data_IF_384536500012
#
_entry.id   IF_384536500012
#
_cell.length_a   1.000
_cell.length_b   1.000
_cell.length_c   1.000
_cell.angle_alpha   90.00
_cell.angle_beta   90.00
_cell.angle_gamma   90.00
#
_symmetry.space_group_name_H-M   'P 1'
#
loop_
_entity.id
_entity.type
_entity.pdbx_description
1 polymer ?
#
# COMPACT_ATOMS: atom_id res chain seq x y z
N UNK A 1 26.76 -17.22 -35.26
CA UNK A 1 28.07 -16.57 -33.87
C UNK A 1 28.39 -15.05 -34.17
N UNK A 2 27.66 -14.22 -33.71
CA UNK A 2 27.97 -12.86 -34.17
C UNK A 2 27.61 -12.19 -32.63
N UNK A 3 28.58 -12.26 -31.77
CA UNK A 3 29.05 -11.69 -30.99
C UNK A 3 29.56 -10.18 -30.57
N UNK A 4 28.30 -9.33 -30.21
CA UNK A 4 29.48 -7.93 -30.11
C UNK A 4 29.26 -7.00 -28.31
N UNK A 5 30.12 -6.70 -27.78
CA UNK A 5 30.67 -6.62 -26.62
C UNK A 5 29.64 -5.15 -26.26
N UNK A 6 28.73 -4.79 -25.02
CA UNK A 6 28.13 -3.16 -25.08
C UNK A 6 29.28 -3.11 -23.55
N UNK A 7 30.42 -2.67 -23.34
CA UNK A 7 31.00 -2.15 -22.40
C UNK A 7 30.80 -0.26 -22.47
N UNK A 8 29.41 -0.08 -21.27
CA UNK A 8 29.43 1.41 -20.78
C UNK A 8 30.48 1.84 -19.74
N UNK A 9 31.19 2.95 -20.05
CA UNK A 9 31.86 3.66 -19.50
C UNK A 9 31.28 4.74 -19.04
N UNK A 10 31.20 5.06 -17.70
CA UNK A 10 30.99 6.06 -16.71
C UNK A 10 31.95 7.18 -17.23
N UNK A 11 31.31 8.78 -17.51
CA UNK A 11 31.95 9.97 -17.57
C UNK A 11 30.97 10.83 -18.45
N UNK A 12 30.09 11.69 -17.39
CA UNK A 12 28.99 12.59 -18.11
C UNK A 12 29.00 13.65 -16.24
N UNK A 13 30.16 13.83 -16.12
CA UNK A 13 29.98 15.01 -14.74
C UNK A 13 30.87 15.86 -15.33
N UNK A 14 30.47 16.98 -16.21
CA UNK A 14 31.28 18.38 -15.55
C UNK A 14 31.32 19.36 -16.95
N UNK A 15 30.49 20.21 -17.08
CA UNK A 15 30.48 21.31 -17.63
C UNK A 15 29.20 21.79 -16.77
N UNK A 16 30.03 23.11 -15.98
CA UNK A 16 29.46 24.22 -15.40
C UNK A 16 29.58 25.20 -16.83
N UNK A 17 28.15 25.46 -16.82
CA UNK A 17 28.00 26.99 -17.07
C UNK A 17 27.80 28.10 -16.31
N UNK A 18 29.09 28.77 -16.44
CA UNK A 18 28.42 29.97 -15.40
C UNK A 18 27.93 31.47 -16.30
N UNK A 19 26.64 32.00 -15.22
CA UNK A 19 25.91 32.67 -15.55
C UNK A 19 26.10 33.84 -14.71
N UNK A 20 25.89 35.69 -15.57
CA UNK A 20 26.59 36.53 -14.40
C UNK A 20 26.58 36.81 -13.52
N UNK A 21 26.64 37.63 -12.34
CA UNK A 21 26.20 37.80 -10.98
C UNK A 21 25.88 39.77 -11.75
N UNK A 22 24.77 39.88 -11.76
CA UNK A 22 24.42 41.96 -11.58
C UNK A 22 23.98 41.88 -10.05
N UNK A 23 25.02 42.59 -9.90
CA UNK A 23 25.28 43.20 -8.60
C UNK A 23 24.11 44.41 -8.39
N UNK A 24 22.77 44.48 -8.06
CA UNK A 24 21.98 45.55 -8.07
C UNK A 24 21.62 45.68 -6.30
N UNK A 25 21.88 47.08 -6.28
CA UNK A 25 22.51 47.18 -4.66
C UNK A 25 20.50 47.84 -4.37
N UNK A 26 19.87 46.75 -3.87
CA UNK A 26 18.71 47.08 -2.96
C UNK A 26 18.40 47.07 -1.86
N UNK A 27 18.84 48.65 -1.21
CA UNK A 27 18.27 49.10 -0.12
C UNK A 27 17.28 48.24 0.39
N UNK A 28 17.86 47.45 1.42
CA UNK A 28 16.14 46.28 2.36
C UNK A 28 15.95 47.35 3.38
N UNK A 29 14.67 48.43 2.93
CA UNK A 29 13.92 48.33 4.07
C UNK A 29 12.94 47.79 5.01
N UNK A 30 13.44 46.77 5.94
CA UNK A 30 12.76 45.91 6.43
C UNK A 30 10.93 46.73 6.51
N UNK A 31 10.21 45.87 5.65
CA UNK A 31 8.97 45.65 5.67
C UNK A 31 8.66 45.02 7.13
N UNK A 32 7.84 45.95 7.82
CA UNK A 32 7.16 45.54 9.11
C UNK A 32 6.04 44.32 8.61
N UNK A 33 6.45 43.07 9.30
CA UNK A 33 5.50 42.05 9.27
C UNK A 33 4.35 42.46 10.02
N UNK A 34 3.55 43.06 9.83
CA UNK A 34 1.89 43.09 10.47
C UNK A 34 1.94 41.71 10.89
N UNK A 35 2.27 40.88 12.30
CA UNK A 35 1.33 40.04 12.34
C UNK A 35 -0.30 40.03 12.34
N UNK A 36 -0.64 39.87 11.41
CA UNK A 36 -2.24 39.66 11.29
C UNK A 36 -2.19 38.32 11.95
N UNK A 37 -3.14 38.60 13.21
CA UNK A 37 -3.88 37.55 14.34
C UNK A 37 -4.69 36.71 13.33
N UNK A 38 -5.05 36.38 12.43
CA UNK A 38 -5.89 35.79 11.98
C UNK A 38 -5.46 34.57 10.93
N UNK A 39 -4.90 33.64 11.35
CA UNK A 39 -4.68 32.32 10.95
C UNK A 39 -5.61 31.88 11.39
N UNK A 40 -6.48 31.74 11.09
CA UNK A 40 -8.44 30.95 11.37
C UNK A 40 -7.76 29.57 10.33
N UNK A 41 -6.70 28.97 10.66
CA UNK A 41 -6.72 27.01 10.55
C UNK A 41 -8.12 26.87 11.04
N UNK A 42 -9.09 26.80 10.23
CA UNK A 42 -10.54 26.11 10.16
C UNK A 42 -9.74 24.60 10.76
N UNK A 43 -10.37 24.18 11.90
CA UNK A 43 -9.81 22.94 12.40
C UNK A 43 -11.79 21.95 11.77
N UNK A 44 -10.89 21.20 10.45
CA UNK A 44 -12.01 20.44 10.36
C UNK A 44 -11.88 19.16 10.94
N UNK A 45 -12.81 19.11 11.94
CA UNK A 45 -13.48 17.96 12.61
C UNK A 45 -13.37 16.95 11.83
N UNK A 46 -13.09 16.01 10.88
CA UNK A 46 -13.12 14.72 10.29
C UNK A 46 -14.38 14.13 11.01
N UNK A 47 -15.75 14.15 10.56
CA UNK A 47 -16.55 12.95 11.17
C UNK A 47 -16.23 11.32 11.28
N UNK A 48 -16.13 10.78 12.17
CA UNK A 48 -15.95 9.86 12.08
C UNK A 48 -16.70 8.96 10.93
N UNK A 49 -15.42 9.07 10.13
CA UNK A 49 -16.05 7.80 8.66
C UNK A 49 -15.43 8.83 7.47
N UNK A 50 -15.28 10.20 7.52
CA UNK A 50 -15.05 10.75 6.44
C UNK A 50 -13.69 10.69 6.00
N UNK A 51 -13.08 10.10 4.64
CA UNK A 51 -12.22 10.28 4.32
C UNK A 51 -11.17 11.45 4.32
N UNK A 52 -10.13 11.42 4.45
CA UNK A 52 -9.24 12.77 4.43
C UNK A 52 -9.28 13.10 2.80
N UNK A 53 -9.90 14.66 2.35
CA UNK A 53 -9.65 14.66 0.75
C UNK A 53 -8.21 15.48 -0.13
N UNK A 54 -7.39 15.29 1.42
CA UNK A 54 -6.10 15.44 1.04
C UNK A 54 -5.13 14.64 1.79
N UNK A 55 -3.77 14.33 0.96
CA UNK A 55 -2.80 13.46 1.47
C UNK A 55 -1.57 13.80 1.51
N UNK A 56 -0.72 13.68 2.46
CA UNK A 56 0.52 14.21 2.04
C UNK A 56 1.39 12.85 1.74
N UNK A 57 2.40 13.30 0.92
CA UNK A 57 3.42 12.51 0.01
C UNK A 57 4.64 12.39 1.18
N UNK A 58 4.71 11.12 1.57
CA UNK A 58 5.81 10.25 2.52
C UNK A 58 6.93 10.93 2.00
N UNK A 59 7.34 10.84 0.37
CA UNK A 59 8.14 11.32 0.12
C UNK A 59 8.99 12.95 -0.20
N UNK A 60 8.11 13.77 -0.60
CA UNK A 60 8.52 15.26 -1.28
C UNK A 60 7.51 16.35 0.02
N UNK A 61 6.77 15.51 0.64
CA UNK A 61 5.93 16.76 1.45
C UNK A 61 4.70 17.44 0.99
N UNK A 62 4.32 16.75 -0.64
CA UNK A 62 3.17 17.26 -1.04
C UNK A 62 1.91 17.04 -0.99
N UNK A 63 0.97 17.86 -0.75
CA UNK A 63 -0.36 17.88 -0.54
C UNK A 63 -0.96 17.22 -1.59
N UNK A 64 -1.31 16.07 -2.08
CA UNK A 64 -2.15 15.96 -2.97
C UNK A 64 -3.46 15.39 -3.05
N UNK A 65 -4.58 15.88 -3.39
CA UNK A 65 -5.85 15.56 -3.73
C UNK A 65 -6.11 13.98 -4.03
N UNK A 66 -7.00 13.31 -3.06
CA UNK A 66 -7.05 11.92 -2.60
C UNK A 66 -7.51 11.69 -4.30
N UNK A 67 -8.69 11.98 -4.82
CA UNK A 67 -9.25 11.90 -6.10
C UNK A 67 -7.84 11.89 -7.41
N UNK A 68 -7.42 12.42 -7.26
CA UNK A 68 -6.42 12.85 -8.13
C UNK A 68 -5.29 11.33 -8.04
N UNK A 69 -4.91 11.30 -6.74
CA UNK A 69 -4.37 9.60 -6.68
C UNK A 69 -4.92 8.60 -7.09
N UNK A 70 -6.54 8.53 -7.08
CA UNK A 70 -7.12 7.46 -7.72
C UNK A 70 -7.13 7.28 -9.11
N UNK A 71 -7.37 8.44 -9.43
CA UNK A 71 -7.16 8.42 -11.15
C UNK A 71 -5.43 8.45 -11.55
N UNK A 72 -4.71 8.56 -10.78
CA UNK A 72 -3.53 8.38 -11.24
C UNK A 72 -2.58 6.87 -10.59
N UNK A 73 -3.39 6.07 -10.18
CA UNK A 73 -3.26 5.15 -9.36
C UNK A 73 -2.21 5.01 -7.90
N UNK A 74 -2.39 5.60 -7.52
CA UNK A 74 -2.22 6.38 -6.04
C UNK A 74 -0.24 6.48 -6.52
N UNK A 75 0.26 6.75 -7.25
CA UNK A 75 1.59 7.49 -7.79
C UNK A 75 1.38 9.19 -7.23
N UNK A 76 2.52 9.68 -6.78
CA UNK A 76 2.57 10.73 -6.32
C UNK A 76 2.78 11.84 -7.37
N UNK A 77 2.24 12.47 -7.96
CA UNK A 77 2.40 13.62 -9.28
C UNK A 77 3.56 14.49 -9.57
N UNK A 78 3.87 14.57 -8.50
CA UNK A 78 4.94 15.13 -8.14
C UNK A 78 6.45 14.57 -8.46
N UNK A 79 6.78 13.20 -7.41
CA UNK A 79 7.91 12.78 -6.88
C UNK A 79 7.96 11.65 -7.71
N UNK A 80 6.69 10.63 -8.23
CA UNK A 80 6.57 9.77 -8.63
C UNK A 80 6.67 8.05 -7.62
N UNK A 81 6.65 8.91 -6.39
CA UNK A 81 6.54 7.98 -5.08
C UNK A 81 5.27 7.10 -5.17
N UNK A 82 4.69 5.76 -5.14
CA UNK A 82 3.89 5.07 -4.32
C UNK A 82 3.15 5.91 -3.24
N UNK A 83 1.80 5.74 -2.85
CA UNK A 83 1.14 5.40 -1.53
C UNK A 83 0.97 4.06 -1.50
N UNK A 84 0.93 4.21 -0.05
CA UNK A 84 -0.12 3.39 0.48
C UNK A 84 -1.08 2.76 0.08
N UNK A 85 -1.41 1.58 -0.14
CA UNK A 85 -3.15 1.15 -0.57
C UNK A 85 -3.47 0.19 0.32
N UNK A 86 -4.81 0.10 0.76
CA UNK A 86 -5.46 -1.02 1.43
C UNK A 86 -5.63 -2.12 0.13
N UNK A 87 -5.95 -3.18 0.91
CA UNK A 87 -6.45 -4.54 0.00
C UNK A 87 -7.73 -3.64 -1.00
N UNK A 88 -9.09 -3.24 -0.48
CA UNK A 88 -9.75 -2.85 -1.05
C UNK A 88 -9.35 -1.69 -2.13
N UNK A 89 -8.89 -0.61 -1.69
CA UNK A 89 -8.11 0.38 -2.67
C UNK A 89 -7.29 -0.13 -3.62
N UNK A 90 -6.74 -1.12 -3.42
CA UNK A 90 -6.24 -2.27 -4.40
C UNK A 90 -6.58 -2.66 -5.54
N UNK A 91 -7.36 -3.66 -5.03
CA UNK A 91 -8.37 -4.47 -5.74
C UNK A 91 -9.90 -3.15 -6.73
N UNK A 92 -9.94 -2.23 -6.04
CA UNK A 92 -10.79 -1.19 -6.65
C UNK A 92 -9.85 -0.64 -8.06
N UNK A 93 -8.43 -0.42 -8.11
CA UNK A 93 -7.53 -0.04 -8.60
C UNK A 93 -6.92 -1.16 -10.29
N UNK A 94 -7.70 -2.26 -9.87
CA UNK A 94 -6.91 -3.37 -11.08
C UNK A 94 -7.97 -3.81 -11.27
N UNK A 95 -9.04 -4.24 -10.82
CA UNK A 95 -10.25 -4.44 -11.27
C UNK A 95 -11.38 -3.60 -11.54
N UNK A 96 -11.72 -4.30 -13.01
CA UNK A 96 -12.87 -3.39 -13.72
C UNK A 96 -13.96 -3.13 -12.89
N UNK A 97 -14.33 -1.41 -13.03
CA UNK A 97 -15.32 -1.35 -11.74
C UNK A 97 -16.57 -2.74 -11.98
N UNK A 98 -17.00 -2.53 -10.99
CA UNK A 98 -18.30 -3.55 -10.24
C UNK A 98 -18.30 -5.27 -10.65
N UNK A 99 -16.92 -5.51 -11.35
CA UNK A 99 -16.67 -7.01 -11.09
C UNK A 99 -16.32 -7.81 -10.53
N UNK A 100 -15.43 -6.93 -9.45
CA UNK A 100 -15.42 -7.69 -8.32
C UNK A 100 -16.55 -8.37 -7.51
N UNK A 101 -16.04 -9.37 -7.17
CA UNK A 101 -16.73 -10.71 -6.05
C UNK A 101 -16.03 -11.41 -5.46
N UNK A 102 -16.29 -10.76 -3.98
CA UNK A 102 -15.00 -10.99 -2.51
C UNK A 102 -15.73 -12.86 -2.22
N UNK A 103 -14.87 -13.77 -2.09
CA UNK A 103 -14.78 -14.98 -2.10
C UNK A 103 -14.33 -15.42 -0.70
N UNK A 104 -13.85 -14.54 -0.08
CA UNK A 104 -12.80 -14.35 1.07
C UNK A 104 -13.58 -15.40 2.22
N UNK A 105 -12.93 -16.58 2.45
CA UNK A 105 -13.43 -17.27 3.82
C UNK A 105 -14.05 -16.53 4.69
N UNK A 106 -14.90 -17.31 5.18
CA UNK A 106 -15.40 -16.78 6.85
C UNK A 106 -14.46 -17.58 7.95
N UNK A 107 -13.15 -17.00 7.43
CA UNK A 107 -12.27 -17.52 8.60
C UNK A 107 -11.94 -16.38 9.50
N UNK A 108 -10.94 -16.52 10.87
CA UNK A 108 -10.63 -15.39 11.79
C UNK A 108 -9.29 -15.96 12.10
N UNK A 109 -8.33 -15.42 11.83
CA UNK A 109 -7.21 -15.82 12.33
C UNK A 109 -7.52 -16.06 14.13
N UNK A 110 -6.52 -16.99 14.92
CA UNK A 110 -6.95 -17.16 16.31
C UNK A 110 -5.07 -17.15 16.73
N UNK A 111 -5.38 -17.25 18.22
CA UNK A 111 -3.99 -17.41 19.08
C UNK A 111 -3.86 -19.30 19.31
N UNK A 112 -3.77 -19.74 18.89
CA UNK A 112 -3.23 -21.61 19.10
C UNK A 112 -2.62 -21.65 20.16
N UNK A 113 -1.30 -20.80 20.06
CA UNK A 113 -0.46 -20.53 21.25
C UNK A 113 -0.23 -20.06 22.32
N UNK A 114 -1.45 -19.05 22.41
CA UNK A 114 -1.51 -18.28 23.34
C UNK A 114 -0.55 -17.57 23.31
N UNK A 115 0.26 -17.05 22.43
CA UNK A 115 1.44 -16.23 22.19
C UNK A 115 1.43 -15.08 23.26
N UNK A 116 2.43 -14.43 23.68
CA UNK A 116 2.04 -13.19 24.22
C UNK A 116 3.88 -13.06 24.75
N UNK A 117 3.97 -11.55 24.21
CA UNK A 117 5.48 -10.64 23.97
C UNK A 117 4.94 -9.81 24.88
N UNK A 118 5.68 -7.99 24.60
CA UNK A 118 5.19 -6.56 25.08
C UNK A 118 3.67 -6.70 25.17
N UNK A 119 2.93 -7.46 24.42
CA UNK A 119 1.52 -7.36 24.54
C UNK A 119 0.90 -8.71 23.78
N UNK A 120 -0.01 -9.34 24.21
CA UNK A 120 -0.73 -10.65 23.75
C UNK A 120 -1.00 -10.86 22.43
N UNK A 121 -0.72 -11.64 21.78
CA UNK A 121 -1.45 -11.50 20.57
C UNK A 121 -2.71 -12.01 20.15
N UNK A 122 -3.85 -11.82 20.81
CA UNK A 122 -4.98 -11.94 21.02
C UNK A 122 -5.72 -10.65 20.43
N UNK A 123 -4.67 -9.36 21.41
CA UNK A 123 -5.29 -8.06 21.43
C UNK A 123 -4.59 -7.83 20.08
N UNK A 124 -3.59 -7.85 19.40
CA UNK A 124 -2.82 -7.46 18.29
C UNK A 124 -3.97 -7.95 17.00
N UNK A 125 -4.77 -9.04 17.49
CA UNK A 125 -5.52 -9.57 16.36
C UNK A 125 -6.82 -8.78 16.83
N UNK A 126 -7.53 -8.71 17.62
CA UNK A 126 -8.59 -7.49 17.89
C UNK A 126 -8.24 -6.00 17.71
N UNK A 127 -7.18 -5.44 17.72
CA UNK A 127 -6.77 -4.51 17.07
C UNK A 127 -6.72 -3.79 15.91
N UNK A 128 -6.17 -5.29 15.20
CA UNK A 128 -5.92 -5.63 13.74
C UNK A 128 -7.35 -5.41 12.51
N UNK A 129 -8.29 -6.12 13.64
CA UNK A 129 -10.02 -6.27 12.78
C UNK A 129 -10.52 -4.84 13.11
N UNK A 130 -10.37 -4.27 14.45
CA UNK A 130 -10.93 -3.27 14.40
C UNK A 130 -10.54 -2.04 13.61
N UNK A 131 -9.13 -1.79 13.41
CA UNK A 131 -8.77 -0.76 12.86
C UNK A 131 -8.61 -1.03 10.58
N UNK A 132 -9.04 -2.47 10.84
CA UNK A 132 -9.16 -2.54 9.04
C UNK A 132 -10.12 -3.45 8.72
N UNK A 133 -11.38 -3.65 9.49
CA UNK A 133 -12.04 -4.53 8.97
C UNK A 133 -11.83 -6.06 8.69
N UNK A 134 -10.96 -6.09 8.62
CA UNK A 134 -10.79 -7.59 8.03
C UNK A 134 -10.54 -9.13 8.72
N UNK A 135 -10.75 -10.08 8.78
CA UNK A 135 -10.71 -11.42 9.62
C UNK A 135 -8.86 -11.84 9.43
N UNK A 136 -8.19 -11.41 8.25
CA UNK A 136 -6.76 -11.89 8.54
C UNK A 136 -6.49 -10.62 7.39
N UNK A 137 -4.93 -10.78 6.68
CA UNK A 137 -4.26 -10.56 6.08
C UNK A 137 -4.57 -10.44 4.49
N UNK A 138 -5.40 -11.23 3.91
CA UNK A 138 -5.75 -11.72 2.78
C UNK A 138 -6.68 -11.50 2.51
N UNK A 139 -7.63 -10.64 1.27
CA UNK A 139 -8.53 -10.36 1.00
C UNK A 139 -8.78 -11.22 -0.60
N UNK A 140 -9.58 -12.40 -0.72
CA UNK A 140 -9.88 -13.44 -2.07
C UNK A 140 -11.00 -12.74 -2.96
N UNK A 141 -10.71 -12.74 -4.21
CA UNK A 141 -11.63 -13.07 -4.98
C UNK A 141 -12.14 -12.65 -6.59
N UNK A 142 -12.81 -13.00 -7.20
CA UNK A 142 -12.93 -12.79 -8.78
C UNK A 142 -13.09 -11.41 -9.20
N UNK A 143 -12.96 -11.22 -9.98
CA UNK A 143 -12.94 -10.00 -10.91
C UNK A 143 -12.86 -9.95 -12.11
N UNK A 144 -12.80 -9.04 -13.32
CA UNK A 144 -12.45 -8.81 -14.43
C UNK A 144 -11.21 -7.70 -14.52
N UNK A 145 -10.06 -8.26 -15.19
CA UNK A 145 -9.03 -7.29 -15.13
C UNK A 145 -8.76 -6.75 -16.74
N UNK A 146 -9.27 -5.78 -17.85
CA UNK A 146 -9.37 -5.67 -18.42
C UNK A 146 -10.18 -6.54 -19.65
N UNK A 147 -11.18 -7.06 -19.01
CA UNK A 147 -12.20 -8.01 -19.36
C UNK A 147 -11.99 -9.33 -19.60
N UNK A 148 -10.72 -9.74 -18.96
CA UNK A 148 -10.21 -10.98 -18.45
C UNK A 148 -10.52 -11.45 -17.02
N UNK A 149 -11.41 -12.24 -16.87
CA UNK A 149 -12.00 -13.07 -15.68
C UNK A 149 -10.48 -13.40 -14.99
N UNK A 150 -9.97 -13.08 -13.74
CA UNK A 150 -9.42 -13.48 -12.87
C UNK A 150 -9.45 -13.80 -11.39
N UNK A 151 -8.77 -15.21 -10.77
CA UNK A 151 -8.95 -14.94 -9.84
C UNK A 151 -7.72 -13.91 -8.99
N UNK A 152 -8.14 -13.29 -7.80
CA UNK A 152 -7.25 -12.24 -7.43
C UNK A 152 -7.18 -12.82 -5.50
N UNK A 153 -6.23 -12.10 -5.12
CA UNK A 153 -5.31 -12.44 -3.98
C UNK A 153 -4.72 -11.46 -3.53
N UNK A 154 -5.35 -10.33 -2.65
CA UNK A 154 -4.16 -8.76 -2.21
C UNK A 154 -4.48 -8.92 -0.37
N UNK A 155 -2.84 -8.98 -0.63
CA UNK A 155 -2.76 -8.47 1.21
C UNK A 155 -2.46 -7.36 1.47
N UNK A 156 -2.68 -7.15 3.08
CA UNK A 156 -3.54 -5.72 3.23
C UNK A 156 -2.08 -5.61 4.41
N UNK A 157 -1.35 -4.93 4.65
CA UNK A 157 -0.04 -5.22 5.16
C UNK A 157 -0.75 -3.80 6.51
N UNK A 158 -1.45 -3.34 6.84
CA UNK A 158 -2.19 -2.77 7.86
C UNK A 158 -2.49 -4.15 9.04
N UNK A 159 -2.71 -5.18 8.68
CA UNK A 159 -2.71 -6.36 9.21
C UNK A 159 -1.60 -6.76 9.90
N UNK A 160 -1.23 -6.80 10.69
CA UNK A 160 -0.15 -7.08 11.47
C UNK A 160 0.73 -7.27 10.69
N UNK A 161 1.40 -6.43 9.65
CA UNK A 161 2.71 -6.34 9.03
C UNK A 161 2.44 -6.99 7.67
N UNK A 162 0.90 -7.30 7.20
CA UNK A 162 0.75 -8.25 6.40
C UNK A 162 0.92 -9.76 6.46
N UNK A 163 1.66 -10.04 7.80
CA UNK A 163 2.67 -10.94 8.08
C UNK A 163 1.88 -12.70 7.60
N UNK A 164 2.04 -13.33 6.96
CA UNK A 164 1.23 -15.06 6.58
C UNK A 164 1.29 -15.29 7.82
N UNK A 165 0.28 -15.91 7.90
CA UNK A 165 -0.44 -16.91 9.37
C UNK A 165 -1.43 -18.02 8.73
N UNK A 166 -2.25 -18.89 9.42
CA UNK A 166 -2.60 -20.07 9.24
C UNK A 166 -3.58 -19.57 8.29
N UNK A 167 -4.41 -18.72 8.44
CA UNK A 167 -6.00 -17.99 7.49
C UNK A 167 -5.03 -17.55 6.32
N UNK A 168 -4.17 -16.61 6.81
CA UNK A 168 -3.54 -16.48 5.25
C UNK A 168 -3.37 -17.57 4.21
N UNK A 169 -2.81 -18.41 4.67
CA UNK A 169 -2.29 -19.48 4.01
C UNK A 169 -3.79 -20.28 3.77
N UNK A 170 -4.55 -20.31 4.42
CA UNK A 170 -5.92 -21.06 3.69
C UNK A 170 -6.58 -20.29 2.77
N UNK A 171 -6.53 -19.07 3.00
CA UNK A 171 -7.44 -18.27 1.97
C UNK A 171 -6.40 -18.39 0.57
N UNK A 172 -4.86 -18.29 0.70
CA UNK A 172 -4.36 -18.53 -0.68
C UNK A 172 -4.50 -19.53 -0.94
N UNK A 173 -4.52 -20.53 -0.33
CA UNK A 173 -4.35 -22.08 -0.90
C UNK A 173 -5.57 -21.98 -1.53
N UNK A 174 -7.03 -21.93 -1.16
CA UNK A 174 -7.93 -21.76 -1.63
C UNK A 174 -8.22 -20.98 -2.87
N UNK A 175 -7.75 -20.11 -3.03
CA UNK A 175 -7.45 -19.16 -4.34
C UNK A 175 -6.68 -19.64 -5.61
N UNK A 176 -5.55 -20.66 -5.42
CA UNK A 176 -5.10 -20.89 -6.13
C UNK A 176 -5.66 -22.53 -6.77
N UNK A 177 -6.10 -23.09 -5.36
CA UNK A 177 -6.95 -24.26 -6.18
C UNK A 177 -8.53 -23.96 -7.13
N UNK A 178 -9.14 -22.72 -6.23
CA UNK A 178 -10.01 -22.04 -7.46
C UNK A 178 -10.00 -22.07 -8.36
N UNK A 179 -8.51 -20.94 -8.83
CA UNK A 179 -8.28 -20.61 -9.86
C UNK A 179 -8.10 -21.74 -11.16
N UNK A 180 -7.13 -22.49 -10.41
CA UNK A 180 -6.69 -24.09 -10.93
C UNK A 180 -7.94 -24.86 -11.73
N UNK A 181 -9.42 -24.85 -10.60
CA UNK A 181 -10.03 -25.00 -10.99
C UNK A 181 -11.46 -24.62 -11.94
N UNK A 182 -11.07 -23.13 -11.96
CA UNK A 182 -11.95 -22.85 -13.19
C UNK A 182 -11.03 -22.14 -14.58
N UNK A 183 -9.95 -22.76 -14.25
CA UNK A 183 -8.54 -22.23 -15.57
C UNK A 183 -8.54 -20.99 -16.01
N UNK A 184 -8.80 -20.09 -14.80
CA UNK A 184 -8.50 -19.01 -14.88
C UNK A 184 -7.16 -18.51 -14.51
N UNK A 185 -6.60 -16.99 -14.54
CA UNK A 185 -5.20 -16.50 -13.99
C UNK A 185 -5.57 -16.31 -12.69
N UNK A 186 -3.99 -16.86 -11.89
CA UNK A 186 -4.25 -16.40 -9.98
C UNK A 186 -3.66 -15.09 -10.67
N UNK A 187 -3.94 -13.92 -9.91
CA UNK A 187 -3.11 -12.75 -9.64
C UNK A 187 -3.11 -12.74 -8.12
N UNK A 188 -2.00 -12.05 -7.54
CA UNK A 188 -1.37 -11.83 -6.25
C UNK A 188 -0.66 -10.73 -5.89
N UNK A 189 -1.34 -9.98 -5.13
CA UNK A 189 -0.78 -9.07 -4.78
C UNK A 189 -0.30 -8.77 -3.40
N UNK A 190 1.26 -9.16 -3.33
CA UNK A 190 2.04 -9.26 -2.09
C UNK A 190 2.64 -7.83 -1.04
N UNK A 191 2.05 -7.83 -0.03
CA UNK A 191 2.20 -6.82 0.44
C UNK A 191 2.46 -7.10 2.14
N UNK A 192 3.82 -7.90 2.54
CA UNK A 192 3.65 -9.01 3.65
C UNK A 192 5.25 -8.26 4.17
N UNK A 193 5.62 -8.20 5.29
CA UNK A 193 6.74 -8.42 6.51
C UNK A 193 7.15 -9.71 6.39
N UNK A 194 6.63 -10.72 5.97
CA UNK A 194 7.11 -12.15 6.52
C UNK A 194 5.96 -13.20 7.02
N UNK A 195 6.80 -14.29 7.92
CA UNK A 195 5.80 -15.15 8.73
C UNK A 195 5.12 -14.84 10.02
N UNK A 196 4.31 -14.91 10.02
CA UNK A 196 3.38 -14.71 11.50
C UNK A 196 4.25 -15.22 12.95
N UNK A 197 5.14 -14.59 13.21
CA UNK A 197 5.69 -15.34 14.45
C UNK A 197 4.97 -15.39 15.41
N UNK A 198 3.49 -15.06 15.87
CA UNK A 198 3.05 -15.11 16.60
C UNK A 198 2.35 -16.80 17.00
N UNK A 199 2.21 -17.51 15.88
CA UNK A 199 1.90 -18.83 15.34
C UNK A 199 2.65 -19.85 15.17
N UNK A 200 4.07 -19.01 14.92
CA UNK A 200 5.32 -19.90 15.11
C UNK A 200 5.27 -21.27 14.01
N UNK A 201 5.43 -22.44 14.13
CA UNK A 201 6.01 -22.92 12.85
C UNK A 201 4.41 -23.69 12.34
N UNK A 202 3.57 -22.86 12.96
CA UNK A 202 2.13 -22.93 11.66
C UNK A 202 1.99 -22.02 10.72
N UNK A 203 3.18 -20.62 10.74
CA UNK A 203 3.04 -19.76 10.04
C UNK A 203 4.09 -20.22 8.99
N UNK A 204 5.53 -21.01 9.19
CA UNK A 204 5.77 -21.63 8.27
C UNK A 204 5.76 -22.40 7.24
N UNK A 205 4.86 -23.38 7.99
CA UNK A 205 4.20 -24.29 7.24
C UNK A 205 3.06 -24.01 5.82
N UNK A 206 2.50 -22.61 6.73
CA UNK A 206 1.67 -22.21 4.91
C UNK A 206 2.55 -21.59 3.80
N UNK A 207 3.83 -21.60 3.83
CA UNK A 207 4.74 -21.64 2.50
C UNK A 207 4.84 -22.88 1.74
N UNK A 208 4.83 -24.11 2.34
CA UNK A 208 5.27 -25.19 2.09
C UNK A 208 3.98 -25.70 1.18
N UNK A 209 2.28 -25.05 2.05
CA UNK A 209 1.34 -25.34 1.59
C UNK A 209 1.05 -24.24 -0.04
N UNK A 210 1.36 -23.18 0.02
CA UNK A 210 0.73 -22.52 -0.80
C UNK A 210 1.90 -21.76 -1.75
#
# INVERSE_FOLDING_TARGET
>A
MRGSPWCFRAGWWHRRAEAPIIRGEHRRNPVPIRRDDRDRYVEVELRRGEEPLWLRCGSCGELVFRRRLRENNYICPRCGAYFFLTAEERIAALVDEGTFQELTLPLESDDPLSFSDRKPYADRLREARESTGLSDAVVVGTGNIAGHRVMLAVMDFRFIGGSMGIVAGEQLAFAMERAAEERIPFVFVVASGGARVQEGVLSLLQMAKT
#
